data_IF_934838558923
#
_entry.id   IF_934838558923
#
_cell.length_a   1.000
_cell.length_b   1.000
_cell.length_c   1.000
_cell.angle_alpha   90.00
_cell.angle_beta   90.00
_cell.angle_gamma   90.00
#
_symmetry.space_group_name_H-M   'P 1'
#
loop_
_entity.id
_entity.type
_entity.pdbx_description
1 polymer ?
#
# COMPACT_ATOMS: atom_id res chain seq x y z
N UNK A 1 -31.25 8.44 28.45
CA UNK A 1 -31.12 7.13 28.53
C UNK A 1 -29.39 7.37 28.41
N UNK A 2 -28.35 6.29 29.30
CA UNK A 2 -27.43 6.12 29.58
C UNK A 2 -27.20 5.61 28.42
N UNK A 3 -26.35 5.80 27.07
CA UNK A 3 -26.17 4.73 26.22
C UNK A 3 -24.91 4.18 26.44
N UNK A 4 -25.00 2.27 26.21
CA UNK A 4 -24.72 1.62 27.04
C UNK A 4 -23.10 1.62 26.05
N UNK A 5 -22.29 1.86 26.08
CA UNK A 5 -21.23 1.56 24.98
C UNK A 5 -20.57 0.55 25.22
N UNK A 6 -20.15 0.00 23.86
CA UNK A 6 -19.84 -1.49 23.30
C UNK A 6 -17.99 -0.87 23.00
N UNK A 7 -17.39 -1.92 23.81
CA UNK A 7 -16.07 -2.11 23.27
C UNK A 7 -16.31 -3.36 22.12
N UNK A 8 -15.57 -2.65 21.23
CA UNK A 8 -15.83 -4.06 20.44
C UNK A 8 -14.02 -5.17 20.35
N UNK A 9 -14.17 -5.98 21.14
CA UNK A 9 -12.88 -6.39 21.20
C UNK A 9 -12.73 -7.69 19.79
N UNK A 10 -13.56 -8.03 18.97
CA UNK A 10 -13.05 -9.09 18.20
C UNK A 10 -12.49 -7.90 17.13
N UNK A 11 -12.36 -6.83 16.91
CA UNK A 11 -11.36 -5.83 15.56
C UNK A 11 -10.03 -6.23 16.52
N UNK A 12 -9.77 -6.57 17.63
CA UNK A 12 -8.49 -6.68 17.61
C UNK A 12 -7.46 -7.54 17.16
N UNK A 13 -8.63 -8.71 17.75
CA UNK A 13 -8.07 -10.54 17.51
C UNK A 13 -8.32 -11.29 15.67
N UNK A 14 -9.73 -10.28 15.03
CA UNK A 14 -10.21 -10.74 13.88
C UNK A 14 -9.36 -10.96 12.74
N UNK A 15 -8.50 -10.20 12.21
CA UNK A 15 -7.38 -11.05 11.38
C UNK A 15 -5.71 -11.40 12.29
N UNK A 16 -6.20 -11.74 13.12
CA UNK A 16 -5.02 -11.85 13.90
C UNK A 16 -4.97 -13.42 14.57
N UNK A 17 -4.83 -14.57 13.62
CA UNK A 17 -5.60 -15.89 14.36
C UNK A 17 -4.00 -16.66 15.21
N UNK A 18 -3.30 -15.91 14.80
CA UNK A 18 -1.76 -16.67 15.89
C UNK A 18 -2.19 -16.40 17.45
N UNK A 19 -2.83 -15.03 17.50
CA UNK A 19 -3.33 -14.93 19.18
C UNK A 19 -4.11 -15.82 19.14
N UNK A 20 -4.50 -16.81 18.95
CA UNK A 20 -6.12 -17.87 19.34
C UNK A 20 -5.70 -19.07 19.13
N UNK A 21 -4.44 -19.62 19.37
CA UNK A 21 -4.04 -20.77 19.34
C UNK A 21 -4.63 -22.09 19.36
N UNK A 22 -5.64 -22.23 20.27
CA UNK A 22 -6.77 -22.89 19.60
C UNK A 22 -8.33 -22.56 19.38
N UNK A 23 -8.09 -21.22 18.05
CA UNK A 23 -9.30 -20.64 17.77
C UNK A 23 -10.52 -20.40 18.93
N UNK A 24 -10.11 -20.29 20.22
CA UNK A 24 -10.64 -20.25 21.38
C UNK A 24 -10.33 -18.71 21.91
N UNK A 25 -9.21 -19.03 22.26
CA UNK A 25 -8.39 -18.31 23.65
C UNK A 25 -7.38 -17.66 23.29
N UNK A 26 -7.54 -16.29 23.53
CA UNK A 26 -6.31 -15.44 23.69
C UNK A 26 -4.69 -15.88 23.94
N UNK A 27 -3.45 -15.97 23.24
CA UNK A 27 -2.52 -16.76 24.13
C UNK A 27 -2.11 -15.37 25.23
N UNK A 28 -0.77 -15.10 25.54
CA UNK A 28 -0.32 -13.73 26.47
C UNK A 28 -0.40 -12.50 25.39
N UNK A 29 0.07 -12.53 24.32
CA UNK A 29 0.07 -11.27 23.33
C UNK A 29 -1.35 -10.92 23.14
N UNK A 30 -2.55 -11.71 22.90
CA UNK A 30 -3.82 -11.20 22.24
C UNK A 30 -4.60 -10.73 23.75
N UNK A 31 -4.23 -11.59 24.81
CA UNK A 31 -4.70 -11.03 25.84
C UNK A 31 -4.25 -9.30 26.67
N UNK A 32 -2.92 -9.05 26.26
CA UNK A 32 -2.63 -7.83 26.12
C UNK A 32 -2.96 -6.50 24.90
N UNK A 33 -2.83 -7.14 23.98
CA UNK A 33 -3.66 -6.26 22.92
C UNK A 33 -5.51 -6.13 23.15
N UNK A 34 -6.19 -7.09 23.76
CA UNK A 34 -7.35 -7.14 24.54
C UNK A 34 -7.35 -6.12 25.55
N UNK A 35 -6.78 -6.26 26.48
CA UNK A 35 -6.37 -5.51 27.96
C UNK A 35 -6.39 -4.22 27.12
N UNK A 36 -5.02 -3.31 26.62
CA UNK A 36 -5.08 -2.19 26.13
C UNK A 36 -6.45 -1.60 25.10
N UNK A 37 -6.81 -2.46 24.92
CA UNK A 37 -8.20 -1.86 24.01
C UNK A 37 -9.03 -1.76 25.13
N UNK A 38 -9.46 -2.32 26.07
CA UNK A 38 -10.39 -2.29 26.92
C UNK A 38 -10.00 -0.73 28.17
N UNK A 39 -8.76 -0.84 27.86
CA UNK A 39 -7.72 0.32 29.19
C UNK A 39 -8.39 1.95 28.51
N UNK A 40 -8.13 1.71 27.16
CA UNK A 40 -8.01 2.32 26.17
C UNK A 40 -9.31 3.23 25.69
N UNK A 41 -10.52 2.14 25.65
CA UNK A 41 -12.28 2.45 25.87
C UNK A 41 -12.86 2.67 27.07
N UNK A 42 -11.97 2.56 28.07
CA UNK A 42 -12.49 3.37 29.47
C UNK A 42 -12.11 4.45 29.43
N UNK A 43 -10.68 4.52 29.10
CA UNK A 43 -10.00 5.87 29.81
C UNK A 43 -10.27 6.77 28.78
N UNK A 44 -10.14 6.33 27.54
CA UNK A 44 -10.45 7.47 26.49
C UNK A 44 -8.53 7.72 25.53
N UNK A 45 -8.00 7.34 26.81
CA UNK A 45 -6.46 7.17 26.42
C UNK A 45 -5.70 6.17 25.51
N UNK A 46 -5.72 7.08 24.05
CA UNK A 46 -4.84 5.81 22.97
C UNK A 46 -3.45 6.91 23.07
N UNK A 47 -2.41 7.24 23.83
CA UNK A 47 -1.55 7.06 24.07
C UNK A 47 -0.76 8.66 22.75
N UNK A 48 -1.96 9.24 22.90
CA UNK A 48 -1.71 10.89 22.24
C UNK A 48 -1.64 10.76 20.89
N UNK A 49 -1.50 11.64 20.13
CA UNK A 49 -1.27 11.64 18.74
C UNK A 49 -0.23 11.09 17.82
N UNK A 50 -0.99 10.15 17.51
CA UNK A 50 -0.01 9.06 15.93
C UNK A 50 -0.60 9.16 15.24
N UNK A 51 0.37 9.43 14.13
CA UNK A 51 0.62 9.34 13.02
C UNK A 51 1.00 7.85 12.29
N UNK A 52 0.54 7.80 10.70
CA UNK A 52 0.54 6.41 10.23
C UNK A 52 2.13 6.97 9.87
N UNK A 53 3.05 5.45 9.88
CA UNK A 53 4.72 5.76 9.27
C UNK A 53 4.71 6.19 7.80
N UNK A 54 3.54 6.01 6.87
CA UNK A 54 3.80 6.92 5.80
C UNK A 54 4.18 9.14 6.05
N UNK A 55 3.59 9.31 7.11
CA UNK A 55 3.55 10.84 7.32
C UNK A 55 5.58 10.75 7.90
N UNK A 56 6.02 11.24 6.67
CA UNK A 56 7.35 11.63 6.61
C UNK A 56 7.33 13.11 6.07
N UNK A 57 8.59 13.33 6.69
CA UNK A 57 8.96 14.84 5.89
C UNK A 57 9.03 13.93 4.56
N UNK A 58 9.25 14.93 3.04
CA UNK A 58 9.40 14.86 1.36
C UNK A 58 8.16 14.50 0.98
N UNK A 59 7.41 14.26 1.78
CA UNK A 59 5.59 13.26 1.35
C UNK A 59 4.72 14.21 0.06
N UNK A 60 4.03 13.21 -0.45
CA UNK A 60 3.38 14.25 -1.28
C UNK A 60 1.53 13.76 -0.99
N UNK A 61 1.02 14.85 -0.55
CA UNK A 61 -0.21 14.47 -0.41
C UNK A 61 -1.40 14.25 -1.44
N UNK A 62 -2.14 13.85 -1.58
CA UNK A 62 -2.80 13.50 -3.25
C UNK A 62 -3.61 14.63 -3.11
N UNK A 63 -3.63 15.58 -4.42
CA UNK A 63 -4.39 16.80 -4.90
C UNK A 63 -5.70 16.14 -5.80
N UNK A 64 -6.65 17.32 -5.69
CA UNK A 64 -7.44 17.08 -6.97
C UNK A 64 -9.10 17.13 -6.51
N UNK A 65 -9.30 16.28 -4.96
CA UNK A 65 -10.32 15.65 -4.17
C UNK A 65 -10.17 16.39 -2.58
N UNK A 66 -11.38 16.14 -2.04
CA UNK A 66 -10.84 16.46 -0.40
C UNK A 66 -9.94 15.06 0.53
N UNK A 67 -8.50 15.63 0.27
CA UNK A 67 -7.88 14.33 0.66
C UNK A 67 -7.74 13.90 2.05
N UNK A 68 -7.76 12.95 2.72
CA UNK A 68 -7.98 12.19 4.07
C UNK A 68 -6.70 12.24 4.30
N UNK A 69 -6.43 13.14 5.93
CA UNK A 69 -5.59 12.97 6.87
C UNK A 69 -6.55 12.28 8.22
N UNK A 70 -5.57 10.96 8.61
CA UNK A 70 -6.31 10.55 9.55
C UNK A 70 -5.01 10.27 10.54
N UNK A 71 -5.41 9.81 11.97
CA UNK A 71 -4.67 8.89 12.68
C UNK A 71 -5.24 9.01 14.34
N UNK A 72 -4.53 8.52 14.85
CA UNK A 72 -5.14 8.42 16.35
C UNK A 72 -4.61 9.24 17.61
N UNK A 73 -5.39 9.22 18.45
CA UNK A 73 -5.17 10.35 19.27
C UNK A 73 -6.24 10.11 20.75
N UNK A 74 -6.12 10.49 22.02
CA UNK A 74 -7.22 10.24 23.05
C UNK A 74 -8.33 11.02 22.78
N UNK A 75 -9.19 10.67 23.14
CA UNK A 75 -10.74 10.51 22.28
C UNK A 75 -11.04 11.81 23.51
N UNK A 76 -11.70 11.85 22.61
CA UNK A 76 -12.70 13.49 22.60
C UNK A 76 -12.10 14.47 22.36
N UNK A 77 -10.68 14.34 21.94
CA UNK A 77 -9.84 15.59 22.14
C UNK A 77 -10.27 16.32 20.74
N UNK A 78 -9.46 17.68 19.87
CA UNK A 78 -9.61 18.19 18.79
C UNK A 78 -8.47 18.30 17.93
N UNK A 79 -8.43 17.44 16.74
CA UNK A 79 -7.18 17.24 16.47
C UNK A 79 -7.56 18.60 14.98
N UNK A 80 -6.30 19.48 14.72
CA UNK A 80 -6.20 20.49 14.11
C UNK A 80 -4.94 20.11 12.86
N UNK A 81 -5.51 19.99 11.55
CA UNK A 81 -4.35 19.99 10.57
C UNK A 81 -4.57 21.19 9.99
N UNK A 82 -3.25 21.19 9.39
CA UNK A 82 -2.75 22.60 8.85
C UNK A 82 -1.79 22.17 7.75
N UNK A 83 -2.17 22.67 5.88
CA UNK A 83 -1.13 22.38 5.05
C UNK A 83 -0.54 24.16 4.47
N UNK A 84 0.50 24.54 4.83
CA UNK A 84 0.94 26.14 4.74
C UNK A 84 2.39 26.24 3.83
N UNK A 85 2.71 27.32 3.77
CA UNK A 85 4.13 27.93 3.34
C UNK A 85 4.95 27.11 4.05
N UNK A 86 5.40 27.32 5.17
CA UNK A 86 5.84 27.71 6.46
C UNK A 86 5.44 27.47 7.62
N UNK A 87 6.92 27.25 8.58
CA UNK A 87 6.02 26.74 10.13
C UNK A 87 6.84 27.42 10.89
N UNK A 88 6.53 28.48 11.73
CA UNK A 88 7.52 28.98 13.61
C UNK A 88 7.12 28.17 14.08
N UNK A 89 8.20 27.75 14.95
CA UNK A 89 7.84 27.36 16.58
C UNK A 89 7.55 28.34 17.70
N UNK A 90 6.63 27.76 18.19
CA UNK A 90 6.29 28.68 19.71
C UNK A 90 7.10 28.42 20.84
N UNK A 91 6.98 29.42 21.64
CA UNK A 91 7.90 29.27 23.19
C UNK A 91 7.92 27.92 23.36
N UNK A 92 6.30 27.64 23.21
CA UNK A 92 5.64 26.39 24.28
C UNK A 92 5.85 25.20 23.79
N UNK A 93 6.74 25.26 22.56
CA UNK A 93 7.01 24.13 21.83
C UNK A 93 6.32 23.52 20.85
N UNK A 94 4.90 24.91 20.61
CA UNK A 94 4.04 24.18 19.72
C UNK A 94 4.47 24.64 17.92
N UNK A 95 3.68 24.54 17.00
CA UNK A 95 3.82 25.35 16.05
C UNK A 95 2.61 26.12 15.25
N UNK A 96 2.84 27.10 14.72
CA UNK A 96 1.82 27.86 13.59
C UNK A 96 2.49 28.14 12.91
N UNK A 97 1.53 27.90 11.60
CA UNK A 97 1.62 28.39 10.10
C UNK A 97 2.57 29.76 9.92
N UNK A 98 2.81 30.24 8.73
CA UNK A 98 3.69 31.35 8.66
C UNK A 98 3.67 30.82 6.84
N UNK A 99 3.11 32.39 6.53
CA UNK A 99 3.28 32.40 4.91
C UNK A 99 1.33 31.60 4.39
N UNK A 100 0.97 31.54 3.37
CA UNK A 100 -0.36 30.85 3.05
C UNK A 100 -0.40 29.72 3.16
N UNK A 101 -1.60 29.93 3.96
CA UNK A 101 -2.03 28.45 4.49
C UNK A 101 -3.21 27.90 3.04
N UNK A 102 -2.68 26.88 2.79
CA UNK A 102 -3.59 26.14 1.38
C UNK A 102 -4.82 25.29 1.96
N UNK A 103 -4.72 24.62 3.04
CA UNK A 103 -6.01 24.18 3.43
C UNK A 103 -5.88 23.92 5.07
N UNK A 104 -7.25 23.66 5.50
CA UNK A 104 -6.78 23.59 7.13
C UNK A 104 -8.39 23.13 7.50
N UNK A 105 -8.26 22.30 8.73
CA UNK A 105 -9.78 21.76 9.01
C UNK A 105 -9.46 20.76 10.36
N UNK A 106 -10.16 20.59 11.05
CA UNK A 106 -10.49 20.03 11.93
C UNK A 106 -11.38 19.01 12.67
N UNK A 107 -10.70 18.06 13.15
CA UNK A 107 -11.98 16.68 13.96
C UNK A 107 -12.38 16.54 15.49
N UNK A 108 -12.76 15.91 15.66
CA UNK A 108 -13.18 15.04 17.10
C UNK A 108 -12.78 14.00 16.66
N UNK A 109 -11.82 13.73 17.84
CA UNK A 109 -11.61 12.02 18.09
C UNK A 109 -12.42 11.50 18.31
N UNK A 110 -12.71 10.02 17.97
CA UNK A 110 -13.91 9.48 18.38
C UNK A 110 -13.08 8.37 19.59
N UNK A 111 -14.53 7.79 20.17
CA UNK A 111 -14.20 6.79 20.88
C UNK A 111 -13.30 5.45 20.92
N UNK A 112 -13.13 5.44 19.49
CA UNK A 112 -11.83 4.38 19.17
C UNK A 112 -10.49 5.00 19.03
N UNK A 113 -10.84 6.49 19.26
CA UNK A 113 -9.25 6.80 19.52
C UNK A 113 -8.67 7.24 17.55
N UNK A 114 -9.99 7.25 16.69
CA UNK A 114 -9.68 7.14 15.10
C UNK A 114 -10.19 8.93 15.31
N UNK A 115 -9.40 9.58 14.03
CA UNK A 115 -9.52 10.94 13.79
C UNK A 115 -9.68 11.21 12.34
N UNK A 116 -10.19 11.87 11.36
CA UNK A 116 -10.02 11.86 10.06
C UNK A 116 -10.16 13.72 9.72
N UNK A 117 -9.81 14.29 9.02
CA UNK A 117 -9.63 15.68 8.59
C UNK A 117 -9.63 15.39 7.18
N UNK A 118 -10.84 15.96 5.82
CA UNK A 118 -10.44 16.28 4.93
C UNK A 118 -10.02 17.83 4.29
N UNK A 119 -9.04 17.84 3.83
CA UNK A 119 -8.77 18.87 3.06
C UNK A 119 -9.21 19.26 1.48
N UNK A 120 -9.47 19.66 1.00
CA UNK A 120 -9.61 20.30 -0.55
C UNK A 120 -8.45 20.90 -0.70
N UNK A 121 -7.51 19.84 -1.20
CA UNK A 121 -6.16 20.22 -1.74
C UNK A 121 -6.54 20.23 -3.17
N UNK A 122 -6.27 21.63 -4.04
CA UNK A 122 -6.47 21.57 -5.56
C UNK A 122 -5.52 21.79 -5.93
N UNK A 123 -4.75 23.15 -5.39
CA UNK A 123 -3.64 23.88 -5.96
C UNK A 123 -2.22 22.71 -5.82
N UNK A 124 -1.26 22.75 -6.67
CA UNK A 124 -0.45 21.92 -6.45
C UNK A 124 0.67 22.77 -5.62
N UNK A 125 1.23 22.07 -4.63
CA UNK A 125 2.21 22.42 -3.69
C UNK A 125 3.86 21.52 -3.68
N UNK A 126 4.19 22.21 -4.66
CA UNK A 126 6.25 21.50 -4.58
C UNK A 126 7.02 21.47 -3.06
N UNK A 127 6.67 22.18 -2.57
CA UNK A 127 7.21 22.23 -1.22
C UNK A 127 6.55 23.26 -0.33
N UNK A 128 6.18 22.57 0.92
CA UNK A 128 5.40 23.31 2.38
C UNK A 128 5.37 22.54 3.76
N UNK A 129 4.75 22.59 4.47
CA UNK A 129 4.48 22.07 5.86
C UNK A 129 2.89 21.61 6.15
N UNK A 130 2.60 20.36 6.73
CA UNK A 130 1.84 19.62 7.64
C UNK A 130 2.00 19.59 8.78
N UNK A 131 1.62 20.67 9.46
CA UNK A 131 1.18 20.61 10.69
C UNK A 131 -0.06 19.70 11.01
N UNK A 132 -0.38 18.92 12.26
CA UNK A 132 -0.90 18.28 12.75
C UNK A 132 -1.12 18.34 14.47
N UNK A 133 -1.93 18.85 15.01
CA UNK A 133 -1.87 19.29 16.37
C UNK A 133 -3.43 18.91 17.17
N UNK A 134 -3.01 18.35 18.49
CA UNK A 134 -3.94 18.10 19.35
C UNK A 134 -3.44 20.01 20.63
N UNK A 135 -4.17 20.01 21.73
CA UNK A 135 -3.93 21.02 22.55
C UNK A 135 -2.53 20.93 23.17
N UNK A 136 -1.94 19.17 23.38
CA UNK A 136 -0.84 19.05 24.11
C UNK A 136 0.37 18.37 23.39
N UNK A 137 -0.26 18.59 21.57
CA UNK A 137 1.04 17.79 20.82
C UNK A 137 0.85 18.18 19.71
N UNK A 138 2.25 18.67 18.87
CA UNK A 138 1.93 18.64 17.36
C UNK A 138 3.09 18.52 17.07
N UNK A 139 2.80 17.86 15.77
CA UNK A 139 3.22 16.99 14.80
C UNK A 139 3.70 18.10 13.32
N UNK A 140 5.38 17.87 13.18
CA UNK A 140 5.20 18.75 11.70
C UNK A 140 5.90 18.05 10.78
N UNK A 141 5.42 18.37 9.61
CA UNK A 141 6.12 17.45 8.61
C UNK A 141 6.70 18.35 7.41
N UNK A 142 8.20 18.07 6.82
CA UNK A 142 8.71 19.53 6.13
C UNK A 142 9.03 19.05 4.52
N UNK A 143 8.35 19.75 3.72
CA UNK A 143 9.21 19.50 2.29
C UNK A 143 7.95 18.71 1.92
N UNK A 144 6.36 19.28 2.23
CA UNK A 144 5.16 18.34 1.99
C UNK A 144 4.90 19.10 0.23
N UNK A 145 4.83 18.42 -0.44
CA UNK A 145 4.05 18.11 -1.55
C UNK A 145 2.78 17.83 -1.73
N UNK A 146 2.14 18.62 -2.73
CA UNK A 146 0.74 18.43 -3.22
C UNK A 146 0.40 18.22 -4.60
N UNK A 147 0.31 17.20 -4.91
CA UNK A 147 0.01 16.64 -6.33
C UNK A 147 -0.36 15.36 -6.51
N UNK A 148 -0.04 14.39 -7.85
CA UNK A 148 -0.44 12.88 -7.71
C UNK A 148 -0.05 11.75 -6.92
N UNK A 149 -0.34 10.96 -6.32
CA UNK A 149 -0.44 10.07 -5.62
C UNK A 149 -0.33 8.47 -6.07
N UNK A 150 0.39 7.84 -6.79
CA UNK A 150 0.10 6.58 -7.48
C UNK A 150 0.92 5.16 -6.34
N UNK A 151 0.05 3.96 -5.95
CA UNK A 151 0.56 2.87 -5.72
C UNK A 151 1.10 2.03 -6.92
N UNK A 152 2.21 1.38 -6.29
CA UNK A 152 2.72 0.50 -7.34
C UNK A 152 2.46 -1.10 -6.84
N UNK A 153 2.08 -1.63 -6.61
CA UNK A 153 1.94 -3.22 -5.92
C UNK A 153 2.15 -3.84 -6.87
N UNK A 154 1.80 -5.53 -6.83
CA UNK A 154 2.45 -6.53 -7.36
C UNK A 154 3.33 -7.21 -6.83
N UNK A 155 3.74 -7.93 -7.72
CA UNK A 155 5.22 -9.07 -8.11
C UNK A 155 6.65 -8.67 -8.68
N UNK A 156 7.51 -9.48 -8.80
CA UNK A 156 8.64 -9.18 -9.03
C UNK A 156 8.83 -8.18 -10.26
N UNK A 157 7.81 -8.10 -11.24
CA UNK A 157 8.18 -7.70 -12.31
C UNK A 157 7.98 -6.26 -12.05
N UNK A 158 6.98 -6.00 -11.19
CA UNK A 158 6.82 -4.14 -10.33
C UNK A 158 7.82 -3.72 -9.71
N UNK A 159 8.55 -4.90 -8.64
CA UNK A 159 9.61 -4.41 -7.80
C UNK A 159 10.99 -4.44 -8.58
N UNK A 160 11.00 -4.86 -9.59
CA UNK A 160 12.16 -4.63 -10.41
C UNK A 160 12.96 -3.20 -10.46
N UNK A 161 14.06 -3.31 -10.01
CA UNK A 161 14.97 -1.82 -9.27
C UNK A 161 15.70 -1.53 -10.87
N UNK A 162 15.20 -0.21 -11.01
CA UNK A 162 15.73 0.80 -11.87
C UNK A 162 17.58 0.48 -12.37
N UNK A 163 18.31 0.21 -11.08
CA UNK A 163 19.64 -0.52 -11.68
C UNK A 163 19.59 -1.55 -12.30
N UNK A 164 18.43 -2.41 -12.23
CA UNK A 164 18.50 -3.81 -13.15
C UNK A 164 17.81 -3.61 -14.32
N UNK A 165 17.28 -2.37 -14.52
CA UNK A 165 16.43 -2.84 -16.13
C UNK A 165 17.57 -2.13 -16.99
N UNK A 166 17.11 -2.27 -18.29
CA UNK A 166 17.95 -1.93 -19.44
C UNK A 166 18.02 -0.62 -19.79
N UNK A 167 16.88 0.47 -19.32
CA UNK A 167 16.60 1.49 -19.68
C UNK A 167 17.45 2.44 -18.12
N UNK A 168 18.32 2.20 -17.42
CA UNK A 168 18.55 2.33 -16.37
C UNK A 168 19.75 4.00 -16.08
N UNK A 169 20.34 4.20 -17.55
CA UNK A 169 20.64 5.23 -17.45
C UNK A 169 19.90 6.49 -18.41
N UNK A 170 18.60 5.71 -18.68
CA UNK A 170 17.65 6.94 -19.07
C UNK A 170 17.06 7.38 -17.97
N UNK A 171 16.69 7.09 -16.85
CA UNK A 171 15.88 7.44 -15.26
C UNK A 171 17.25 8.54 -14.85
N UNK A 172 15.86 9.75 -14.93
CA UNK A 172 16.58 10.74 -14.51
C UNK A 172 16.31 11.51 -13.28
N UNK A 173 17.18 11.26 -12.36
CA UNK A 173 16.61 12.37 -11.00
C UNK A 173 16.08 13.61 -11.47
N UNK A 174 15.20 13.13 -10.43
CA UNK A 174 14.28 14.57 -10.46
C UNK A 174 13.72 14.89 -8.36
N UNK A 175 13.63 16.26 -8.35
CA UNK A 175 13.05 16.43 -7.09
C UNK A 175 11.30 16.46 -7.02
N UNK A 176 10.44 16.39 -8.25
CA UNK A 176 9.43 16.56 -8.46
C UNK A 176 9.00 15.53 -8.69
N UNK A 177 9.28 13.87 -8.34
CA UNK A 177 9.18 12.54 -7.95
C UNK A 177 9.34 12.34 -6.57
N UNK A 178 8.98 11.81 -5.55
CA UNK A 178 8.96 11.85 -4.42
C UNK A 178 8.50 10.09 -4.63
N UNK A 179 9.08 9.10 -3.48
CA UNK A 179 9.35 7.85 -3.24
C UNK A 179 9.02 7.58 -2.06
N UNK A 180 8.40 6.52 -1.87
CA UNK A 180 8.44 6.01 -0.57
C UNK A 180 8.15 4.27 -0.79
N UNK A 181 8.85 3.77 -0.09
CA UNK A 181 9.20 2.35 -0.07
C UNK A 181 8.52 1.45 0.86
N UNK A 182 7.04 0.64 0.92
CA UNK A 182 6.79 -0.26 2.10
C UNK A 182 7.23 -1.36 2.60
N UNK A 183 8.47 -1.11 2.94
CA UNK A 183 9.51 -2.49 3.15
C UNK A 183 10.60 -2.14 2.21
N UNK A 184 11.28 -3.05 2.30
CA UNK A 184 12.83 -3.10 1.46
C UNK A 184 12.58 -4.69 2.08
N UNK A 185 12.89 -5.58 0.85
CA UNK A 185 13.01 -7.37 0.71
C UNK A 185 13.24 -8.02 1.99
N UNK A 186 12.58 -8.70 1.67
CA UNK A 186 13.51 -9.97 2.72
C UNK A 186 14.58 -10.35 1.72
N UNK A 187 15.24 -10.27 2.79
CA UNK A 187 16.99 -10.62 2.23
C UNK A 187 17.30 -11.79 1.03
N UNK A 188 16.52 -12.89 1.36
CA UNK A 188 16.53 -14.24 0.60
C UNK A 188 14.90 -14.59 0.52
N UNK A 189 14.60 -14.47 -0.25
CA UNK A 189 13.18 -15.03 -0.20
C UNK A 189 13.20 -16.38 0.07
N UNK A 190 14.21 -17.61 -0.37
CA UNK A 190 14.23 -18.80 -0.89
C UNK A 190 15.01 -19.57 0.34
N UNK A 191 15.42 -18.85 0.94
CA UNK A 191 15.93 -19.01 2.60
C UNK A 191 15.29 -19.24 3.58
N UNK A 192 15.48 -20.46 5.14
CA UNK A 192 15.01 -20.30 6.04
C UNK A 192 14.87 -19.05 6.82
N UNK A 193 13.58 -18.82 7.35
CA UNK A 193 12.98 -17.16 7.69
C UNK A 193 14.04 -17.52 9.26
N UNK A 194 14.98 -16.58 9.76
CA UNK A 194 15.43 -16.75 11.23
C UNK A 194 13.75 -16.35 11.96
N UNK A 195 14.81 -16.18 13.67
CA UNK A 195 13.70 -15.80 14.13
C UNK A 195 12.94 -14.25 14.57
N UNK A 196 14.23 -13.62 14.20
CA UNK A 196 14.09 -12.22 14.12
C UNK A 196 12.61 -11.49 12.72
N UNK A 197 12.66 -12.32 12.15
CA UNK A 197 12.35 -12.31 10.57
C UNK A 197 10.67 -13.20 10.62
N UNK A 198 10.71 -13.68 11.50
CA UNK A 198 9.02 -14.83 11.68
C UNK A 198 8.41 -14.03 12.85
N UNK A 199 9.09 -13.47 13.95
CA UNK A 199 8.40 -12.17 15.09
C UNK A 199 8.39 -11.38 13.92
N UNK A 200 8.78 -10.62 13.18
CA UNK A 200 8.18 -9.42 12.50
C UNK A 200 7.14 -9.56 11.58
N UNK A 201 6.77 -11.11 10.69
CA UNK A 201 6.07 -11.06 10.43
C UNK A 201 4.05 -11.81 11.46
N UNK A 202 4.31 -12.15 12.80
CA UNK A 202 3.63 -11.79 13.25
C UNK A 202 2.90 -10.55 13.69
N UNK A 203 3.93 -9.32 13.64
CA UNK A 203 3.27 -8.14 13.71
C UNK A 203 2.76 -7.50 12.44
N UNK A 204 2.05 -7.32 12.73
CA UNK A 204 1.61 -6.56 11.45
C UNK A 204 1.51 -5.41 10.74
N UNK A 205 2.39 -4.81 11.58
CA UNK A 205 3.36 -3.08 11.92
C UNK A 205 4.41 -3.26 10.61
N UNK A 206 4.32 -3.88 9.21
CA UNK A 206 5.09 -4.22 8.45
C UNK A 206 5.53 -3.08 7.55
N UNK A 207 4.61 -1.54 7.53
CA UNK A 207 5.08 -0.33 7.22
C UNK A 207 6.28 0.35 7.48
N UNK A 208 7.11 -0.18 8.54
CA UNK A 208 8.47 -0.02 8.95
C UNK A 208 9.03 0.75 7.66
N UNK A 209 9.09 2.11 7.34
CA UNK A 209 10.04 2.67 6.16
C UNK A 209 11.26 3.40 7.80
N UNK A 210 12.52 3.13 7.44
CA UNK A 210 13.03 3.99 8.70
C UNK A 210 13.76 5.22 7.62
N UNK A 211 13.20 5.12 5.94
CA UNK A 211 14.09 6.02 5.35
C UNK A 211 12.79 7.05 5.00
N UNK A 212 11.49 6.69 5.39
CA UNK A 212 10.08 7.51 5.45
C UNK A 212 10.29 7.82 3.45
N UNK A 213 10.11 9.31 3.07
CA UNK A 213 9.73 9.87 1.92
C UNK A 213 10.54 10.17 1.80
N UNK A 214 11.71 9.64 0.00
CA UNK A 214 12.92 10.21 0.12
C UNK A 214 12.41 11.05 -1.24
N UNK A 215 13.11 11.94 -1.81
CA UNK A 215 13.24 12.71 -3.24
C UNK A 215 13.84 11.79 -3.83
N UNK A 216 13.13 12.01 -5.54
CA UNK A 216 13.43 11.17 -6.62
C UNK A 216 14.74 12.01 -6.86
N UNK A 217 14.97 13.11 -6.89
CA UNK A 217 16.37 13.91 -7.27
C UNK A 217 17.90 12.97 -6.24
N UNK A 218 17.61 12.12 -5.48
CA UNK A 218 18.42 10.81 -4.88
C UNK A 218 18.38 9.57 -5.59
N UNK A 219 20.01 9.56 -6.52
CA UNK A 219 20.42 8.72 -7.54
C UNK A 219 19.94 7.44 -6.83
N UNK A 220 20.50 7.17 -5.95
CA UNK A 220 20.76 5.81 -5.09
C UNK A 220 19.15 5.12 -4.60
N UNK A 221 18.41 6.49 -4.19
CA UNK A 221 16.77 6.07 -3.85
C UNK A 221 16.13 5.41 -5.30
N UNK A 222 16.58 5.97 -6.39
CA UNK A 222 15.52 6.08 -7.61
C UNK A 222 16.13 4.34 -8.42
N UNK A 223 18.01 4.60 -7.85
CA UNK A 223 18.18 2.81 -8.49
C UNK A 223 17.62 1.50 -7.83
N UNK A 224 17.64 2.17 -6.64
CA UNK A 224 16.48 1.17 -5.85
C UNK A 224 14.92 0.85 -5.76
N UNK A 225 14.62 1.89 -6.76
CA UNK A 225 13.20 1.95 -6.83
C UNK A 225 12.70 0.75 -7.72
N UNK A 226 11.12 0.55 -7.97
CA UNK A 226 10.41 0.17 -8.77
C UNK A 226 10.94 1.08 -10.57
N UNK A 227 11.57 0.38 -11.52
CA UNK A 227 11.37 0.57 -12.63
C UNK A 227 10.21 1.06 -13.36
N UNK A 228 9.22 0.52 -13.48
CA UNK A 228 8.01 0.74 -14.20
C UNK A 228 6.99 2.08 -13.46
N UNK A 229 7.17 2.01 -11.91
CA UNK A 229 6.67 3.06 -11.23
C UNK A 229 7.52 4.28 -12.04
N UNK A 230 9.00 4.08 -11.28
CA UNK A 230 9.59 5.20 -11.42
C UNK A 230 9.23 5.92 -13.15
N UNK A 231 9.73 5.21 -14.22
CA UNK A 231 9.56 5.52 -15.54
C UNK A 231 8.23 5.84 -16.05
N UNK A 232 7.12 5.69 -15.21
CA UNK A 232 5.43 6.11 -15.15
C UNK A 232 5.53 7.37 -14.57
N UNK A 233 6.16 7.35 -13.55
CA UNK A 233 6.36 8.88 -12.69
C UNK A 233 7.05 10.02 -13.43
N UNK A 234 8.25 9.72 -14.42
CA UNK A 234 9.00 10.44 -15.10
C UNK A 234 8.11 10.67 -16.28
N UNK A 235 7.40 9.81 -16.96
CA UNK A 235 6.75 10.45 -18.14
C UNK A 235 5.33 11.01 -17.55
N UNK A 236 4.72 11.37 -16.40
CA UNK A 236 3.70 11.74 -15.53
C UNK A 236 4.62 13.28 -15.65
N UNK A 237 5.14 13.51 -15.07
CA UNK A 237 6.35 14.51 -14.43
C UNK A 237 6.78 15.48 -15.31
N UNK A 238 7.56 14.80 -16.77
CA UNK A 238 8.18 15.34 -17.51
C UNK A 238 7.31 15.54 -18.66
N UNK A 239 5.89 15.12 -19.27
CA UNK A 239 5.39 15.37 -20.15
C UNK A 239 3.81 15.40 -20.26
N UNK A 240 2.99 14.39 -19.23
CA UNK A 240 1.50 14.62 -18.93
C UNK A 240 1.37 15.49 -18.00
N UNK A 241 1.99 15.75 -16.65
CA UNK A 241 1.49 16.70 -15.91
C UNK A 241 3.13 17.94 -15.24
N UNK A 242 3.66 18.58 -16.44
CA UNK A 242 4.91 19.12 -16.21
C UNK A 242 4.62 20.12 -14.47
N UNK A 243 5.53 20.05 -13.78
CA UNK A 243 5.34 21.29 -12.70
C UNK A 243 4.70 20.45 -11.65
N UNK A 244 3.90 19.05 -11.60
CA UNK A 244 3.07 18.43 -10.66
C UNK A 244 4.10 17.59 -10.07
N UNK A 245 4.33 17.92 -8.67
CA UNK A 245 4.51 16.58 -7.63
C UNK A 245 4.08 14.98 -8.12
N UNK A 246 5.21 14.18 -8.37
CA UNK A 246 4.45 13.23 -7.97
C UNK A 246 4.63 11.82 -7.04
N UNK A 247 4.03 11.75 -6.30
CA UNK A 247 4.40 10.65 -5.17
C UNK A 247 4.52 9.19 -5.42
N UNK A 248 5.36 8.53 -5.63
CA UNK A 248 4.95 6.76 -5.34
C UNK A 248 5.37 6.12 -4.51
N UNK A 249 4.39 5.09 -4.35
CA UNK A 249 4.35 4.73 -3.33
C UNK A 249 4.26 2.86 -3.63
N UNK A 250 5.77 2.47 -3.23
CA UNK A 250 6.08 0.81 -3.43
C UNK A 250 5.49 0.08 -2.41
N UNK A 251 4.85 -1.01 -2.72
CA UNK A 251 4.00 -2.17 -2.26
C UNK A 251 4.39 -3.38 -2.48
N UNK A 252 4.62 -3.50 -3.78
CA UNK A 252 5.25 -5.10 -4.18
C UNK A 252 5.79 -6.06 -3.66
N UNK A 253 5.77 -7.09 -3.96
CA UNK A 253 6.67 -7.91 -3.17
C UNK A 253 7.45 -9.12 -4.28
N UNK A 254 8.47 -9.59 -4.81
CA UNK A 254 8.80 -10.41 -5.32
C UNK A 254 8.47 -12.00 -4.64
N UNK A 255 7.40 -12.74 -6.11
CA UNK A 255 6.54 -13.81 -5.84
C UNK A 255 5.25 -13.86 -5.42
N UNK A 256 4.84 -12.70 -4.91
CA UNK A 256 3.57 -12.42 -4.19
C UNK A 256 2.63 -13.04 -5.29
N UNK A 257 2.23 -13.91 -4.54
CA UNK A 257 0.17 -14.55 -5.02
C UNK A 257 -0.60 -13.14 -4.77
N UNK A 258 -1.38 -13.54 -6.07
CA UNK A 258 -2.92 -12.36 -5.86
C UNK A 258 -3.80 -12.12 -4.52
N UNK A 259 -3.98 -13.35 -3.75
CA UNK A 259 -4.55 -13.78 -2.63
C UNK A 259 -3.95 -13.08 -1.77
N UNK A 260 -2.88 -13.02 -1.45
CA UNK A 260 -1.83 -11.83 -0.47
C UNK A 260 -2.38 -10.72 -0.33
N UNK A 261 -2.63 -10.14 -1.48
CA UNK A 261 -3.54 -8.39 -1.74
C UNK A 261 -4.66 -8.37 -1.29
N UNK A 262 -5.84 -9.74 -1.22
CA UNK A 262 -7.15 -9.71 -0.62
C UNK A 262 -7.23 -9.14 1.11
N UNK A 263 -8.41 -8.24 0.86
CA UNK A 263 -8.76 -8.48 2.27
C UNK A 263 -9.55 -10.04 2.92
N UNK A 264 -8.97 -10.22 3.85
CA UNK A 264 -9.41 -11.56 4.64
C UNK A 264 -11.23 -11.91 3.89
N UNK A 265 -11.72 -11.12 5.11
CA UNK A 265 -13.42 -10.84 4.81
C UNK A 265 -14.12 -11.02 3.56
N UNK A 266 -13.53 -10.33 2.66
CA UNK A 266 -13.87 -10.87 1.24
C UNK A 266 -13.35 -12.50 0.54
N UNK A 267 -12.22 -12.77 1.19
CA UNK A 267 -12.16 -14.51 1.15
C UNK A 267 -13.23 -14.70 1.31
N UNK A 268 -13.33 -14.72 2.91
CA UNK A 268 -14.25 -15.38 3.78
C UNK A 268 -15.64 -15.57 2.55
N UNK A 269 -16.07 -14.36 2.15
CA UNK A 269 -17.39 -13.96 2.17
C UNK A 269 -17.78 -14.49 0.33
N UNK A 270 -16.24 -15.11 0.10
CA UNK A 270 -16.78 -15.74 -1.32
C UNK A 270 -16.96 -17.32 -1.61
N UNK A 271 -17.71 -17.84 -1.86
CA UNK A 271 -17.62 -19.32 -1.61
C UNK A 271 -16.76 -20.46 -2.19
N UNK A 272 -15.84 -19.59 -3.36
CA UNK A 272 -14.53 -20.24 -3.99
C UNK A 272 -13.61 -19.48 -3.45
N UNK A 273 -13.25 -18.82 -3.02
CA UNK A 273 -12.02 -17.58 -2.49
C UNK A 273 -11.74 -18.13 -0.89
N UNK A 274 -12.93 -18.57 -0.80
CA UNK A 274 -12.59 -18.90 1.15
C UNK A 274 -11.74 -20.28 1.54
N UNK A 275 -11.69 -21.12 -0.35
CA UNK A 275 -10.64 -22.36 -0.29
C UNK A 275 -9.31 -22.12 -0.23
N UNK A 276 -9.16 -20.71 -0.62
CA UNK A 276 -7.03 -20.15 -0.60
C UNK A 276 -7.18 -20.13 1.05
N UNK A 277 -7.62 -20.29 2.18
CA UNK A 277 -7.57 -19.74 3.27
C UNK A 277 -7.34 -20.97 4.25
N UNK A 278 -7.79 -22.04 3.62
CA UNK A 278 -7.66 -23.49 4.30
C UNK A 278 -6.58 -23.98 3.96
N UNK A 279 -5.50 -24.62 4.76
CA UNK A 279 -4.11 -25.30 5.03
C UNK A 279 -3.12 -24.30 3.63
N UNK A 280 -3.26 -22.85 3.57
CA UNK A 280 -2.41 -22.03 2.85
C UNK A 280 -1.01 -22.47 2.43
N UNK A 281 -0.55 -22.94 3.77
CA UNK A 281 1.04 -23.31 3.36
C UNK A 281 0.79 -24.61 2.34
N UNK A 282 -0.01 -25.20 1.99
CA UNK A 282 -0.28 -26.95 1.61
C UNK A 282 -1.29 -26.61 0.25
N UNK A 283 -1.88 -25.73 0.40
CA UNK A 283 -2.77 -25.56 -0.29
C UNK A 283 -2.81 -25.53 -2.47
N UNK A 284 -3.53 -26.68 -2.86
CA UNK A 284 -3.29 -26.81 -4.03
C UNK A 284 -3.58 -25.74 -5.26
N UNK A 285 -4.23 -25.07 -4.51
CA UNK A 285 -5.03 -23.79 -5.59
C UNK A 285 -3.59 -22.60 -5.74
N UNK A 286 -2.81 -22.65 -4.55
CA UNK A 286 -1.28 -22.06 -4.95
C UNK A 286 -0.32 -22.56 -5.83
N UNK A 287 0.29 -22.05 -6.54
CA UNK A 287 1.61 -22.62 -7.53
C UNK A 287 2.44 -23.46 -6.84
N UNK A 288 3.03 -24.42 -7.19
CA UNK A 288 3.82 -25.63 -6.48
C UNK A 288 4.93 -24.47 -6.03
N UNK A 289 5.64 -23.90 -6.80
CA UNK A 289 6.90 -23.20 -6.22
C UNK A 289 6.47 -22.21 -5.31
N UNK A 290 5.29 -21.38 -5.35
CA UNK A 290 5.11 -20.61 -3.98
C UNK A 290 4.88 -21.23 -2.78
N UNK A 291 4.29 -22.76 -2.99
CA UNK A 291 4.58 -23.71 -1.54
C UNK A 291 6.03 -23.39 -0.90
N UNK A 292 6.37 -24.43 -1.90
CA UNK A 292 7.83 -24.82 -1.84
C UNK A 292 8.59 -23.52 -1.36
N UNK A 293 8.48 -22.41 -1.31
CA UNK A 293 9.18 -21.05 -0.90
C UNK A 293 8.24 -21.23 0.65
N UNK A 294 7.22 -21.37 0.87
CA UNK A 294 6.54 -21.09 2.15
C UNK A 294 6.83 -21.93 2.75
N UNK A 295 7.37 -23.11 2.56
CA UNK A 295 7.81 -24.72 3.16
C UNK A 295 9.18 -23.96 3.67
N UNK A 296 9.68 -24.20 2.44
CA UNK A 296 11.31 -23.95 3.14
C UNK A 296 11.44 -22.36 3.99
N UNK A 297 10.83 -21.01 4.13
CA UNK A 297 10.98 -20.28 4.74
C UNK A 297 10.41 -21.14 6.41
N UNK A 298 9.77 -21.31 6.50
CA UNK A 298 8.71 -22.03 7.61
C UNK A 298 9.46 -23.59 8.22
N UNK A 299 10.42 -23.79 7.47
CA UNK A 299 10.85 -25.20 7.64
C UNK A 299 11.43 -25.37 9.36
N UNK A 300 11.14 -26.22 10.05
CA UNK A 300 11.24 -26.47 11.29
C UNK A 300 10.50 -25.45 11.87
N UNK A 301 9.52 -24.61 11.77
CA UNK A 301 8.64 -23.79 12.81
C UNK A 301 7.10 -24.37 13.27
N UNK A 302 7.33 -24.90 14.80
CA UNK A 302 6.76 -25.35 14.96
C UNK A 302 4.83 -24.43 15.21
N UNK A 303 5.07 -23.22 15.32
CA UNK A 303 3.93 -22.61 15.07
C UNK A 303 2.90 -23.00 14.18
N UNK A 304 1.94 -23.58 14.41
CA UNK A 304 0.67 -23.66 13.04
C UNK A 304 0.33 -22.30 12.73
N UNK A 305 0.32 -21.32 13.55
CA UNK A 305 -0.45 -19.50 13.24
C UNK A 305 1.03 -19.05 12.98
N UNK A 306 1.59 -19.28 12.73
CA UNK A 306 3.14 -18.30 12.04
C UNK A 306 3.14 -17.98 10.52
N UNK A 307 2.53 -16.62 10.53
CA UNK A 307 2.47 -15.85 9.33
C UNK A 307 3.37 -16.03 8.24
N UNK A 308 3.16 -15.98 6.93
CA UNK A 308 4.15 -15.71 5.88
C UNK A 308 3.63 -14.62 5.61
N UNK A 309 4.42 -13.94 4.50
CA UNK A 309 4.14 -12.99 3.12
C UNK A 309 3.39 -13.53 1.90
N UNK A 310 3.78 -14.47 1.85
CA UNK A 310 2.20 -15.50 0.72
C UNK A 310 1.36 -15.78 1.04
N UNK A 311 1.02 -15.41 2.73
CA UNK A 311 -0.47 -16.12 3.11
C UNK A 311 -1.25 -15.14 2.60
N UNK A 312 -2.48 -15.72 2.33
CA UNK A 312 -3.75 -15.43 1.74
C UNK A 312 -4.07 -13.91 2.70
N UNK A 313 -4.70 -12.63 2.24
CA UNK A 313 -4.40 -11.36 3.12
C UNK A 313 -3.34 -11.12 3.53
N UNK A 314 -2.52 -11.30 3.77
CA UNK A 314 -0.98 -11.20 4.44
C UNK A 314 -0.90 -9.67 4.50
N UNK A 315 -0.43 -9.35 2.82
CA UNK A 315 0.03 -8.23 1.92
C UNK A 315 -1.10 -7.06 1.91
N UNK A 316 -2.14 -7.69 1.94
CA UNK A 316 -3.65 -6.58 2.54
C UNK A 316 -3.27 -5.72 3.60
N UNK A 317 -3.53 -6.88 4.84
CA UNK A 317 -3.44 -6.53 6.01
C UNK A 317 -2.43 -5.66 6.90
N UNK A 318 -1.13 -5.95 6.25
CA UNK A 318 0.27 -5.45 6.59
C UNK A 318 1.27 -4.59 5.89
N UNK A 319 0.25 -4.19 4.65
CA UNK A 319 0.64 -3.04 4.25
C UNK A 319 -0.81 -1.89 3.58
N UNK A 320 -1.37 -2.71 2.67
CA UNK A 320 -2.54 -1.81 2.08
C UNK A 320 -3.50 -0.98 2.93
N UNK A 321 -4.00 -1.98 4.00
CA UNK A 321 -5.07 -1.44 4.44
C UNK A 321 -4.47 0.03 5.55
N UNK A 322 -3.20 -0.86 6.51
CA UNK A 322 -2.59 0.38 7.41
C UNK A 322 -1.71 1.42 6.26
N UNK A 323 -1.54 1.25 5.18
CA UNK A 323 -1.26 2.65 4.05
C UNK A 323 -2.62 3.64 4.22
N UNK A 324 -3.85 3.12 3.82
CA UNK A 324 -5.19 3.63 3.05
C UNK A 324 -5.54 4.11 4.01
N UNK A 325 -5.10 3.37 5.82
CA UNK A 325 -5.80 4.15 6.92
C UNK A 325 -5.46 5.84 6.83
N UNK A 326 -6.37 6.55 6.88
CA UNK A 326 -5.79 8.25 7.11
C UNK A 326 -5.10 8.36 5.68
N UNK A 327 -4.72 8.18 4.39
CA UNK A 327 -3.20 8.58 3.38
C UNK A 327 -3.93 8.21 2.08
N UNK A 328 -4.39 9.15 0.69
CA UNK A 328 -4.85 8.81 -0.26
C UNK A 328 -4.01 8.78 -1.20
N UNK A 329 -4.37 8.36 -2.44
CA UNK A 329 -3.66 7.88 -3.69
C UNK A 329 -5.11 7.92 -4.83
N UNK A 330 -4.43 8.81 -5.61
CA UNK A 330 -5.36 8.70 -7.30
C UNK A 330 -5.54 7.30 -7.80
N UNK A 331 -4.32 6.42 -7.84
CA UNK A 331 -5.03 5.09 -8.24
C UNK A 331 -3.25 3.63 -8.02
N UNK A 332 -3.99 2.94 -8.84
CA UNK A 332 -2.83 1.73 -8.23
C UNK A 332 -2.47 1.11 -9.74
N UNK A 333 -1.42 1.31 -9.50
CA UNK A 333 0.05 0.52 -10.90
C UNK A 333 0.15 -0.80 -10.34
N UNK A 334 -0.68 -1.65 -11.10
CA UNK A 334 -0.62 -3.27 -10.88
C UNK A 334 0.35 -4.09 -11.58
N UNK A 335 1.82 -5.14 -11.58
CA UNK A 335 2.13 -6.22 -12.23
C UNK A 335 2.11 -7.71 -11.21
N UNK A 336 1.15 -7.73 -11.55
CA UNK A 336 1.14 -9.35 -10.73
C UNK A 336 0.40 -10.02 -11.89
N UNK A 337 0.83 -11.67 -11.75
CA UNK A 337 -0.11 -13.01 -11.78
C UNK A 337 0.78 -13.79 -12.29
N UNK A 338 2.51 -13.79 -12.39
CA UNK A 338 2.93 -15.33 -12.72
C UNK A 338 2.91 -16.18 -11.57
N UNK A 339 2.57 -15.59 -10.76
CA UNK A 339 2.29 -17.01 -9.32
C UNK A 339 0.83 -17.38 -9.26
N UNK A 340 -0.28 -16.81 -10.30
CA UNK A 340 -1.59 -17.14 -10.12
C UNK A 340 -1.30 -17.84 -11.96
N UNK A 341 -0.73 -17.72 -12.37
CA UNK A 341 -1.00 -18.07 -13.78
C UNK A 341 -1.31 -19.55 -14.39
N UNK A 342 -0.95 -20.74 -13.70
CA UNK A 342 -1.47 -21.82 -13.80
C UNK A 342 -2.82 -22.48 -13.86
N UNK A 343 -3.54 -21.56 -12.51
CA UNK A 343 -5.00 -21.46 -12.98
C UNK A 343 -5.92 -20.01 -13.03
N UNK A 344 -6.73 -20.03 -14.23
CA UNK A 344 -6.80 -18.57 -15.28
C UNK A 344 -8.24 -18.44 -14.19
N UNK A 345 -8.93 -19.64 -14.09
CA UNK A 345 -10.12 -19.41 -13.90
C UNK A 345 -10.51 -18.95 -12.07
N UNK A 346 -9.52 -19.34 -11.05
CA UNK A 346 -9.11 -19.16 -10.19
C UNK A 346 -8.64 -17.54 -10.14
N UNK A 347 -7.85 -17.03 -11.30
CA UNK A 347 -7.43 -15.46 -10.73
C UNK A 347 -8.36 -14.48 -11.91
N UNK A 348 -9.71 -15.06 -12.83
CA UNK A 348 -10.40 -14.28 -12.93
C UNK A 348 -11.52 -14.19 -11.57
N UNK A 349 -11.55 -14.64 -10.40
CA UNK A 349 -12.06 -14.30 -9.16
C UNK A 349 -11.47 -13.46 -8.61
N UNK A 350 -10.07 -14.38 -8.18
CA UNK A 350 -8.93 -13.52 -7.33
C UNK A 350 -8.59 -11.93 -7.93
N UNK A 351 -8.37 -11.54 -9.16
CA UNK A 351 -8.23 -10.28 -9.58
C UNK A 351 -9.25 -8.83 -9.24
N UNK A 352 -10.43 -9.38 -9.62
CA UNK A 352 -11.51 -8.63 -9.44
C UNK A 352 -11.87 -8.49 -7.97
N UNK A 353 -11.53 -9.65 -7.32
CA UNK A 353 -11.24 -9.09 -5.61
C UNK A 353 -10.05 -7.80 -4.94
N UNK A 354 -9.08 -8.66 -5.50
CA UNK A 354 -7.91 -7.28 -5.10
C UNK A 354 -8.15 -6.29 -5.28
N UNK A 355 -8.52 -5.50 -7.05
CA UNK A 355 -9.32 -4.21 -7.54
C UNK A 355 -10.39 -3.74 -5.97
N UNK A 356 -11.24 -4.81 -5.88
CA UNK A 356 -12.46 -4.29 -4.88
C UNK A 356 -11.51 -4.00 -3.37
N UNK A 357 -10.98 -5.30 -2.94
CA UNK A 357 -9.79 -4.67 -1.86
C UNK A 357 -9.33 -3.32 -1.65
N UNK A 358 -8.47 -3.29 -2.78
CA UNK A 358 -7.87 -1.50 -2.39
C UNK A 358 -8.85 -0.39 -2.51
N UNK A 359 -9.98 -0.82 -3.72
CA UNK A 359 -10.83 0.75 -3.59
C UNK A 359 -12.03 0.73 -1.92
N UNK A 360 -12.21 -0.28 -1.65
CA UNK A 360 -12.67 -0.71 -0.40
C UNK A 360 -11.53 0.04 0.92
N UNK A 361 -10.57 -0.24 0.92
CA UNK A 361 -9.22 0.31 2.08
C UNK A 361 -9.52 1.47 1.99
N UNK A 362 -9.40 2.16 0.69
CA UNK A 362 -9.12 3.91 0.32
C UNK A 362 -10.72 4.68 0.53
N UNK A 363 -11.41 3.69 0.13
CA UNK A 363 -12.94 4.06 0.54
C UNK A 363 -13.05 4.66 -0.99
N UNK A 364 -12.74 4.27 -2.30
CA UNK A 364 -13.06 4.75 -3.28
C UNK A 364 -13.40 3.67 -4.51
N UNK A 365 -14.68 3.58 -4.75
CA UNK A 365 -14.83 2.81 -5.45
C UNK A 365 -14.73 2.43 -7.19
N UNK A 366 -14.53 3.87 -7.62
CA UNK A 366 -14.04 4.41 -8.96
C UNK A 366 -12.15 4.88 -8.98
N UNK A 367 -11.66 4.05 -8.21
CA UNK A 367 -10.20 4.28 -7.77
C UNK A 367 -9.83 3.96 -9.06
N UNK A 368 -8.90 4.64 -10.03
CA UNK A 368 -8.22 3.61 -10.88
C UNK A 368 -7.35 2.90 -10.76
N UNK A 369 -7.02 1.76 -11.34
CA UNK A 369 -6.49 0.73 -11.17
C UNK A 369 -5.97 0.68 -12.84
N UNK A 370 -5.04 0.80 -13.32
CA UNK A 370 -4.04 0.25 -14.10
C UNK A 370 -2.88 -0.67 -14.21
N UNK A 371 -3.28 -1.94 -14.70
CA UNK A 371 -2.28 -3.11 -14.24
C UNK A 371 -1.72 -3.66 -15.85
N UNK A 372 -0.24 -4.18 -15.72
CA UNK A 372 0.15 -5.40 -16.82
C UNK A 372 -0.21 -6.15 -17.11
N UNK A 373 -0.50 -6.35 -18.21
CA UNK A 373 -0.62 -7.43 -19.09
C UNK A 373 0.55 -8.76 -18.98
N UNK A 374 0.48 -9.38 -18.25
CA UNK A 374 2.00 -10.26 -18.83
C UNK A 374 2.51 -10.18 -19.99
N UNK A 375 4.35 -10.47 -19.75
CA UNK A 375 4.65 -10.29 -21.12
C UNK A 375 4.72 -11.61 -21.54
N UNK A 376 5.39 -11.80 -22.73
CA UNK A 376 5.22 -12.91 -23.57
C UNK A 376 6.68 -14.13 -22.59
N UNK A 377 6.17 -15.42 -22.60
CA UNK A 377 6.47 -16.44 -22.03
C UNK A 377 6.19 -17.90 -22.42
N UNK A 378 7.34 -18.75 -22.60
CA UNK A 378 7.19 -20.31 -23.34
C UNK A 378 6.54 -20.95 -22.23
N UNK A 379 4.75 -20.51 -21.95
CA UNK A 379 4.85 -21.54 -20.82
C UNK A 379 2.96 -21.68 -21.49
N UNK A 380 2.49 -22.78 -21.41
CA UNK A 380 1.05 -23.63 -22.11
C UNK A 380 -0.33 -22.97 -21.12
N UNK A 381 -0.30 -22.72 -20.26
CA UNK A 381 -1.11 -21.41 -19.73
C UNK A 381 -1.23 -19.88 -19.83
N UNK A 382 -0.17 -19.68 -20.31
CA UNK A 382 0.20 -17.86 -20.71
C UNK A 382 -0.34 -17.28 -21.42
N UNK A 383 -0.79 -18.25 -23.02
CA UNK A 383 -1.70 -17.32 -23.92
C UNK A 383 -2.95 -17.03 -23.17
N UNK A 384 -3.66 -18.36 -22.60
CA UNK A 384 -5.32 -18.14 -22.11
C UNK A 384 -5.33 -17.21 -20.48
N UNK A 385 -4.23 -16.95 -19.50
CA UNK A 385 -4.20 -16.03 -18.98
C UNK A 385 -3.92 -14.49 -19.11
N UNK A 386 -3.21 -14.32 -20.17
CA UNK A 386 -3.25 -13.15 -20.83
C UNK A 386 -4.62 -12.65 -21.63
N UNK A 387 -5.08 -13.50 -22.32
CA UNK A 387 -6.21 -13.32 -22.80
C UNK A 387 -7.38 -12.95 -21.72
N UNK A 388 -7.41 -13.44 -20.36
CA UNK A 388 -8.35 -13.56 -19.50
C UNK A 388 -8.11 -12.18 -18.99
N UNK A 389 -6.19 -11.21 -18.41
CA UNK A 389 -6.35 -10.26 -18.45
C UNK A 389 -6.91 -9.29 -18.77
N UNK A 390 -6.86 -9.60 -20.34
CA UNK A 390 -7.79 -8.69 -21.53
C UNK A 390 -8.56 -8.40 -21.21
N UNK A 391 -9.85 -9.83 -20.98
CA UNK A 391 -11.37 -9.88 -20.97
C UNK A 391 -11.83 -8.87 -19.39
N UNK A 392 -10.47 -8.82 -18.86
CA UNK A 392 -11.27 -8.40 -16.78
C UNK A 392 -10.78 -6.80 -17.61
N UNK A 393 -9.96 -6.26 -18.08
CA UNK A 393 -10.10 -5.09 -18.66
C UNK A 393 -11.41 -4.41 -19.24
N UNK A 394 -11.48 -5.02 -19.84
CA UNK A 394 -13.03 -4.76 -20.86
C UNK A 394 -13.93 -4.97 -20.08
N UNK A 395 -14.51 -5.49 -19.09
CA UNK A 395 -15.54 -5.90 -18.14
C UNK A 395 -15.45 -4.70 -17.22
N UNK A 396 -14.34 -4.64 -16.31
CA UNK A 396 -14.26 -3.84 -15.28
C UNK A 396 -14.10 -2.40 -15.30
N UNK A 397 -15.03 -1.56 -14.99
CA UNK A 397 -14.91 -0.21 -14.75
C UNK A 397 -13.86 0.38 -14.19
N UNK A 398 -13.14 1.73 -14.47
CA UNK A 398 -12.02 1.90 -13.90
C UNK A 398 -10.61 1.25 -13.81
N UNK A 399 -10.44 0.09 -14.77
CA UNK A 399 -9.75 -0.65 -15.02
C UNK A 399 -9.14 -0.88 -16.34
N UNK A 400 -7.52 -0.47 -16.23
CA UNK A 400 -7.02 -0.48 -17.65
C UNK A 400 -5.77 -1.21 -17.39
N UNK A 401 -5.63 -1.61 -19.19
CA UNK A 401 -4.60 -2.48 -18.99
C UNK A 401 -3.85 -2.15 -20.09
N UNK A 402 -2.05 -2.17 -19.34
CA UNK A 402 -0.87 -1.75 -20.61
C UNK A 402 -0.56 -3.51 -21.11
N UNK A 403 -0.11 -3.28 -21.42
CA UNK A 403 0.39 -4.83 -22.90
C UNK A 403 1.70 -4.42 -22.61
N UNK A 404 2.39 -5.80 -22.91
CA UNK A 404 3.92 -6.14 -22.56
C UNK A 404 4.18 -7.35 -22.93
N UNK A 405 3.78 -7.70 -24.17
CA UNK A 405 3.67 -8.90 -24.70
C UNK A 405 4.75 -8.59 -25.86
N UNK A 406 5.13 -7.73 -26.57
CA UNK A 406 6.14 -7.17 -27.60
C UNK A 406 7.41 -7.03 -26.52
N UNK A 407 7.50 -7.07 -24.75
CA UNK A 407 8.82 -7.03 -24.31
C UNK A 407 9.41 -8.27 -23.88
N UNK A 408 8.55 -9.38 -23.57
CA UNK A 408 8.80 -10.35 -23.13
C UNK A 408 9.91 -11.21 -23.70
N UNK A 409 10.39 -12.65 -22.66
CA UNK A 409 11.45 -13.24 -23.13
C UNK A 409 10.81 -14.87 -23.52
N UNK A 410 11.33 -15.84 -23.91
CA UNK A 410 10.48 -16.95 -24.00
C UNK A 410 11.03 -18.14 -22.55
N UNK A 411 12.13 -17.63 -21.87
CA UNK A 411 12.73 -18.44 -20.74
C UNK A 411 13.31 -17.86 -19.83
N UNK A 412 13.17 -16.37 -19.78
CA UNK A 412 12.86 -15.43 -18.47
C UNK A 412 11.62 -14.68 -18.08
N UNK A 413 11.00 -14.75 -17.16
CA UNK A 413 9.82 -14.46 -17.02
C UNK A 413 10.04 -12.44 -16.08
N UNK A 414 11.44 -12.26 -16.50
CA UNK A 414 11.86 -10.99 -16.02
C UNK A 414 11.84 -10.19 -17.50
N UNK A 415 11.73 -9.74 -17.95
CA UNK A 415 11.75 -8.66 -19.31
C UNK A 415 12.22 -7.31 -18.76
N UNK A 416 14.07 -7.20 -18.87
CA UNK A 416 14.74 -6.30 -18.51
C UNK A 416 14.15 -4.69 -18.53
N UNK A 417 13.48 -5.07 -20.26
CA UNK A 417 13.10 -3.74 -20.71
C UNK A 417 11.31 -3.09 -19.94
N UNK A 418 12.11 -2.58 -18.82
CA UNK A 418 10.34 -1.25 -17.79
C UNK A 418 10.56 -0.07 -18.59
N UNK A 419 11.24 0.63 -18.98
CA UNK A 419 10.65 2.03 -19.32
C UNK A 419 9.32 1.95 -20.19
N UNK A 420 9.17 1.34 -21.14
CA UNK A 420 8.34 1.44 -21.96
C UNK A 420 6.54 0.49 -21.51
N UNK A 421 6.76 0.10 -20.66
CA UNK A 421 5.81 -0.16 -19.70
C UNK A 421 4.94 0.76 -18.42
N UNK A 422 6.19 1.28 -18.11
CA UNK A 422 6.05 2.81 -17.27
C UNK A 422 5.41 3.35 -18.11
N UNK A 423 6.04 3.45 -19.16
CA UNK A 423 5.16 4.79 -20.18
C UNK A 423 3.99 4.35 -20.80
N UNK A 424 3.42 2.88 -21.04
CA UNK A 424 2.38 2.48 -21.67
C UNK A 424 1.41 2.92 -20.10
N UNK A 425 1.48 2.49 -18.76
CA UNK A 425 1.10 2.96 -17.93
C UNK A 425 0.02 4.66 -17.60
N UNK A 426 1.48 5.07 -17.67
CA UNK A 426 1.07 6.65 -17.27
C UNK A 426 0.37 7.16 -18.93
N UNK A 427 0.33 6.60 -20.01
CA UNK A 427 -0.55 6.87 -20.90
C UNK A 427 -2.14 6.36 -20.52
N UNK A 428 -1.72 5.61 -19.61
CA UNK A 428 -3.06 4.83 -19.13
C UNK A 428 -4.17 6.12 -18.56
N UNK A 429 -3.48 6.94 -17.76
CA UNK A 429 -3.96 7.80 -16.95
C UNK A 429 -4.64 9.31 -17.55
N UNK A 430 -4.41 9.09 -18.47
CA UNK A 430 -5.01 10.36 -19.61
C UNK A 430 -6.79 10.00 -20.08
N UNK A 431 -6.51 8.30 -20.06
CA UNK A 431 -7.40 7.71 -20.83
C UNK A 431 -8.82 7.65 -19.44
N UNK A 432 -8.66 7.38 -18.25
CA UNK A 432 -9.45 7.09 -17.38
C UNK A 432 -10.31 7.82 -16.48
N UNK A 433 -10.85 8.76 -17.88
CA UNK A 433 -11.34 10.28 -17.40
C UNK A 433 -10.89 10.77 -16.40
N UNK A 434 -9.84 10.67 -15.56
CA UNK A 434 -9.28 11.20 -14.33
C UNK A 434 -8.93 12.81 -14.75
N UNK A 435 -9.80 13.75 -14.97
CA UNK A 435 -10.33 14.99 -14.76
C UNK A 435 -8.89 15.88 -14.38
N UNK A 436 -7.57 15.75 -14.52
CA UNK A 436 -6.60 16.60 -13.92
C UNK A 436 -7.58 18.19 -14.22
N UNK A 437 -7.45 18.86 -13.48
CA UNK A 437 -7.92 20.03 -13.02
C UNK A 437 -6.67 20.89 -13.96
N UNK A 438 -6.60 21.34 -15.24
CA UNK A 438 -5.86 22.48 -15.67
C UNK A 438 -5.37 23.16 -14.70
#
# INVERSE_FOLDING_TARGET
>A
AQGTGLIDLEAVLKDRPELLPDAVHPNVEGARLLAERIYSAVTGDYGGLRMSPIYTDHMVLQRGFDTRIGGLADAGRTVSVTVADSVRRTRNGGAKPLGEIYAAGTASVGEDGRWEVRLPLKEVLLSGVLIVSTPDTTAVYRDVAVGEVWMASGQSNMSWPVARSAERDEARPTALIRLFRANPTFADERGRLDSTELERLNRLDYIRNPEGWVRGSDREAVDRFSAIAWFCGQMLADSLMPGVPIGLIETSLGGAPAEAFIGRRRLEDDPVLVDVLYDWRRNEMAQPWVRQVMQGNLEGVGNPLQRHFFEPAYLYESRIAPLAAGYDALGVLWYQGESNAHNVELHERLFPAVVASFREAFGRPAMAFHFVQLSSHDRPSWPHFRDSQRRMAEAMPWVEMAVSSDLGDSTDVHPRRKKPIGERLALLSRRSGIRFPL
#
